data_IF_172478356247
#
_entry.id   IF_172478356247
#
_cell.length_a   1.000
_cell.length_b   1.000
_cell.length_c   1.000
_cell.angle_alpha   90.00
_cell.angle_beta   90.00
_cell.angle_gamma   90.00
#
_symmetry.space_group_name_H-M   'P 1'
#
loop_
_entity.id
_entity.type
_entity.pdbx_description
1 polymer ?
#
# COMPACT_ATOMS: atom_id res chain seq x y z
N UNK A 1 23.04 2.96 14.20
CA UNK A 1 24.46 4.20 14.43
C UNK A 1 25.30 4.34 13.65
N UNK A 2 25.04 5.03 12.41
CA UNK A 2 25.58 4.84 11.03
C UNK A 2 26.59 5.28 11.38
N UNK A 3 28.03 4.87 9.95
CA UNK A 3 29.35 5.50 10.23
C UNK A 3 29.69 7.03 10.16
N UNK A 4 28.77 7.63 8.96
CA UNK A 4 28.79 8.92 9.01
C UNK A 4 28.34 9.22 10.62
N UNK A 5 27.17 9.00 11.01
CA UNK A 5 26.81 9.33 12.14
C UNK A 5 28.05 9.59 13.48
N UNK A 6 29.16 8.59 13.10
CA UNK A 6 30.50 8.67 14.21
C UNK A 6 31.68 9.28 13.93
N UNK A 7 31.40 10.29 12.67
CA UNK A 7 32.36 11.39 12.09
C UNK A 7 33.46 10.46 10.64
N UNK A 8 32.67 9.49 10.42
CA UNK A 8 33.51 8.76 9.79
C UNK A 8 33.55 9.70 7.84
N UNK A 9 34.69 9.93 7.79
CA UNK A 9 34.69 10.58 6.23
C UNK A 9 35.08 9.74 5.34
N UNK A 10 34.07 9.57 4.41
CA UNK A 10 34.18 8.28 3.48
C UNK A 10 33.73 9.13 1.76
N UNK A 11 34.92 8.93 1.18
CA UNK A 11 34.77 9.46 -0.27
C UNK A 11 33.34 8.26 -1.18
N UNK A 12 34.14 7.64 -1.34
CA UNK A 12 33.71 6.00 -2.15
C UNK A 12 33.36 4.80 -1.05
N UNK A 13 32.27 4.19 -1.98
CA UNK A 13 32.76 2.65 -1.39
C UNK A 13 32.59 1.68 -2.45
N UNK A 14 33.46 0.59 -1.85
CA UNK A 14 33.31 -0.56 -2.93
C UNK A 14 32.46 -1.25 -2.93
N UNK A 15 31.32 -1.71 -4.20
CA UNK A 15 30.29 -2.48 -3.80
C UNK A 15 29.78 -3.37 -4.66
N UNK A 16 29.56 -4.78 -3.72
CA UNK A 16 30.18 -6.11 -4.23
C UNK A 16 28.60 -6.95 -4.56
N UNK A 17 28.73 -7.78 -5.32
CA UNK A 17 27.45 -8.86 -5.53
C UNK A 17 26.08 -8.16 -4.99
N UNK A 18 26.45 -8.75 -3.91
CA UNK A 18 25.15 -8.60 -2.51
C UNK A 18 24.08 -7.21 -2.68
N UNK A 19 25.30 -6.36 -2.82
CA UNK A 19 23.83 -4.73 -3.03
C UNK A 19 23.45 -5.00 -4.65
N UNK A 20 24.09 -5.78 -5.67
CA UNK A 20 23.65 -5.29 -6.77
C UNK A 20 22.87 -6.36 -7.05
N UNK A 21 22.58 -7.41 -6.31
CA UNK A 21 21.39 -8.51 -6.23
C UNK A 21 20.33 -8.06 -4.99
N UNK A 22 20.54 -7.32 -4.22
CA UNK A 22 19.76 -6.80 -3.26
C UNK A 22 19.34 -8.59 -2.48
N UNK A 23 20.48 -9.69 -1.84
CA UNK A 23 20.64 -10.85 -1.61
C UNK A 23 19.53 -11.20 -0.58
N UNK A 24 19.58 -10.30 0.13
CA UNK A 24 18.59 -10.48 1.04
C UNK A 24 16.98 -10.25 0.85
N UNK A 25 16.59 -9.86 -0.30
CA UNK A 25 15.21 -9.37 -0.67
C UNK A 25 15.36 -9.36 -2.10
N UNK A 26 15.53 -9.99 -2.75
CA UNK A 26 16.17 -10.09 -4.34
C UNK A 26 14.88 -9.42 -5.22
N UNK A 27 13.76 -9.71 -4.75
CA UNK A 27 12.60 -9.48 -5.32
C UNK A 27 11.36 -9.11 -4.69
N UNK A 28 10.57 -8.16 -5.33
CA UNK A 28 8.69 -7.63 -4.51
C UNK A 28 8.26 -8.53 -5.02
N UNK A 29 7.61 -9.41 -3.88
CA UNK A 29 6.45 -10.23 -4.52
C UNK A 29 5.09 -9.69 -4.93
N UNK A 30 4.78 -10.08 -5.95
CA UNK A 30 3.64 -9.47 -6.80
C UNK A 30 2.43 -10.71 -6.91
N UNK A 31 1.49 -10.29 -6.63
CA UNK A 31 -0.08 -11.75 -6.80
C UNK A 31 -0.91 -10.79 -7.31
N UNK A 32 -0.82 -11.78 -8.78
CA UNK A 32 -2.32 -11.33 -9.12
C UNK A 32 -3.60 -12.33 -9.31
N UNK A 33 -4.53 -11.04 -8.98
CA UNK A 33 -5.99 -12.58 -8.91
C UNK A 33 -6.79 -11.72 -9.32
N UNK A 34 -8.38 -12.57 -9.99
CA UNK A 34 -9.30 -11.58 -10.81
C UNK A 34 -10.44 -11.52 -9.37
N UNK A 35 -11.01 -10.18 -8.95
CA UNK A 35 -11.86 -10.27 -7.90
C UNK A 35 -13.03 -9.88 -8.09
N UNK A 36 -13.14 -9.07 -9.97
CA UNK A 36 -14.29 -8.87 -10.38
C UNK A 36 -14.28 -9.33 -11.49
N UNK A 37 -15.43 -9.43 -12.73
CA UNK A 37 -15.71 -9.24 -13.91
C UNK A 37 -16.71 -8.76 -14.04
N UNK A 38 -16.96 -7.62 -15.33
CA UNK A 38 -17.93 -6.90 -15.46
C UNK A 38 -19.28 -8.06 -16.67
N UNK A 39 -19.98 -7.75 -15.99
CA UNK A 39 -21.22 -8.99 -16.95
C UNK A 39 -22.32 -7.98 -17.44
N UNK A 40 -22.65 -7.45 -18.24
CA UNK A 40 -23.75 -6.15 -18.28
C UNK A 40 -23.62 -4.97 -18.13
N UNK A 41 -22.55 -4.53 -17.68
CA UNK A 41 -22.14 -3.34 -17.23
C UNK A 41 -22.32 -3.03 -15.75
N UNK A 42 -22.27 -4.64 -15.18
CA UNK A 42 -22.30 -4.48 -13.52
C UNK A 42 -20.69 -5.35 -13.56
N UNK A 43 -20.51 -5.22 -12.12
CA UNK A 43 -18.93 -5.71 -11.96
C UNK A 43 -19.84 -7.38 -10.76
N UNK A 44 -19.44 -8.47 -11.13
CA UNK A 44 -20.00 -9.26 -10.31
C UNK A 44 -18.64 -9.71 -9.54
N UNK A 45 -18.79 -9.89 -8.62
CA UNK A 45 -17.44 -10.26 -7.72
C UNK A 45 -17.36 -12.06 -7.96
N UNK A 46 -15.97 -12.26 -7.80
CA UNK A 46 -15.44 -12.95 -8.49
C UNK A 46 -14.30 -13.68 -7.03
N UNK A 47 -14.06 -15.00 -6.77
CA UNK A 47 -13.23 -15.56 -5.59
C UNK A 47 -11.77 -16.43 -6.28
N UNK A 48 -10.94 -16.49 -5.87
CA UNK A 48 -10.27 -18.03 -6.21
C UNK A 48 -10.25 -18.63 -4.70
N UNK A 49 -10.95 -19.85 -4.62
CA UNK A 49 -11.40 -20.39 -3.63
C UNK A 49 -9.80 -20.95 -3.43
N UNK A 50 -9.12 -21.17 -1.90
CA UNK A 50 -8.44 -22.02 -1.51
C UNK A 50 -8.13 -22.27 -0.48
N UNK A 51 -7.48 -23.63 -0.29
CA UNK A 51 -7.36 -24.08 0.93
C UNK A 51 -6.65 -23.22 2.42
N UNK A 52 -5.97 -22.55 1.84
CA UNK A 52 -5.39 -21.69 2.69
C UNK A 52 -6.09 -20.57 2.42
N UNK A 53 -7.18 -20.30 3.85
CA UNK A 53 -7.95 -19.16 4.07
C UNK A 53 -7.51 -17.72 3.79
N UNK A 54 -5.75 -17.78 4.27
CA UNK A 54 -5.67 -16.48 4.53
C UNK A 54 -5.05 -15.80 2.59
N UNK A 55 -4.76 -17.14 1.40
CA UNK A 55 -4.88 -17.21 -0.21
C UNK A 55 -6.16 -16.74 -0.39
N UNK A 56 -7.24 -16.37 0.39
CA UNK A 56 -8.83 -16.06 -0.49
C UNK A 56 -8.77 -14.87 -0.51
N UNK A 57 -9.15 -14.46 -2.16
CA UNK A 57 -9.20 -12.82 -2.29
C UNK A 57 -10.51 -12.07 -1.66
N UNK A 58 -10.40 -11.02 -1.31
CA UNK A 58 -11.37 -10.35 -1.08
C UNK A 58 -12.24 -10.42 -2.56
N UNK A 59 -13.38 -10.41 -2.58
CA UNK A 59 -14.31 -10.41 -4.19
C UNK A 59 -14.69 -9.00 -3.87
N UNK A 60 -15.05 -8.55 -5.57
CA UNK A 60 -15.36 -7.52 -5.75
C UNK A 60 -14.73 -6.46 -6.23
N UNK A 61 -15.09 -4.94 -7.19
CA UNK A 61 -14.74 -4.37 -7.66
C UNK A 61 -13.95 -3.07 -6.15
N UNK A 62 -12.90 -3.30 -5.84
CA UNK A 62 -12.10 -2.06 -4.86
C UNK A 62 -11.81 -1.04 -5.11
N UNK A 63 -11.24 0.25 -4.06
CA UNK A 63 -10.86 1.10 -3.80
C UNK A 63 -9.63 1.43 -2.97
N UNK A 64 -8.66 1.61 -2.47
CA UNK A 64 -7.41 1.56 -1.50
C UNK A 64 -7.48 3.09 -1.43
N UNK A 65 -7.44 3.34 -0.12
CA UNK A 65 -7.03 4.70 0.68
C UNK A 65 -6.33 4.51 1.44
N UNK A 66 -5.00 5.39 1.15
CA UNK A 66 -4.21 5.72 2.67
C UNK A 66 -4.94 6.80 3.87
N UNK A 67 -4.99 6.86 4.72
CA UNK A 67 -5.21 7.54 5.65
C UNK A 67 -4.42 8.15 6.67
N UNK A 68 -4.54 9.59 6.81
CA UNK A 68 -3.59 10.50 7.28
C UNK A 68 -3.96 10.74 8.37
N UNK A 69 -3.46 11.01 9.48
CA UNK A 69 -3.72 12.01 10.85
C UNK A 69 -3.44 13.28 10.23
N UNK A 70 -3.73 14.25 11.53
CA UNK A 70 -3.83 15.35 11.33
C UNK A 70 -2.03 16.34 11.32
N UNK A 71 -1.29 15.31 11.45
CA UNK A 71 -0.11 15.90 11.35
C UNK A 71 0.75 15.53 9.71
N UNK A 72 -0.42 14.81 9.21
CA UNK A 72 -0.24 14.43 7.81
C UNK A 72 1.21 13.03 7.84
N UNK A 73 0.92 11.96 8.86
CA UNK A 73 1.49 10.77 8.72
C UNK A 73 0.54 9.78 8.06
N UNK A 74 0.74 8.66 7.46
CA UNK A 74 -0.14 7.87 7.22
C UNK A 74 0.00 6.63 8.27
N UNK A 75 -1.20 6.25 8.64
CA UNK A 75 -1.51 5.16 10.15
C UNK A 75 -2.67 4.32 9.49
N UNK A 76 -3.23 4.17 8.40
CA UNK A 76 -3.61 2.90 7.86
C UNK A 76 -3.76 3.46 6.42
N UNK A 77 -3.82 1.91 5.92
CA UNK A 77 -4.49 1.86 4.34
C UNK A 77 -6.01 1.13 4.26
N UNK A 78 -7.17 1.85 3.89
CA UNK A 78 -7.95 0.92 3.64
C UNK A 78 -8.52 0.60 2.52
N UNK A 79 -9.06 -0.72 2.63
CA UNK A 79 -9.74 -1.57 0.76
C UNK A 79 -10.99 -0.91 1.68
N UNK A 80 -12.00 -0.86 0.37
CA UNK A 80 -12.92 -0.36 0.54
C UNK A 80 -13.89 -0.94 -1.06
N UNK A 81 -15.28 -1.21 -0.87
CA UNK A 81 -15.96 -1.09 -2.00
C UNK A 81 -15.80 -0.06 -3.00
N UNK A 82 -15.76 -0.38 -4.08
CA UNK A 82 -15.77 1.15 -5.03
C UNK A 82 -16.83 1.72 -5.11
N UNK A 83 -17.97 1.18 -5.30
CA UNK A 83 -18.99 2.09 -4.82
C UNK A 83 -19.06 2.63 -3.18
N UNK A 84 -18.58 2.41 -2.35
CA UNK A 84 -18.41 2.64 -0.48
C UNK A 84 -17.74 3.71 -0.54
N UNK A 85 -18.62 4.76 -0.15
CA UNK A 85 -18.22 6.05 0.42
C UNK A 85 -17.25 5.78 1.76
N UNK A 86 -16.05 6.40 1.36
CA UNK A 86 -14.95 6.66 2.70
C UNK A 86 -15.66 8.36 3.33
N UNK A 87 -16.17 9.10 4.84
CA UNK A 87 -16.42 9.94 4.60
C UNK A 87 -15.60 10.02 5.97
N UNK A 88 -14.34 10.65 5.90
CA UNK A 88 -13.84 11.23 7.35
C UNK A 88 -13.79 12.20 7.83
N UNK A 89 -14.99 12.83 7.10
CA UNK A 89 -15.90 14.28 8.39
C UNK A 89 -16.13 14.24 9.27
N UNK A 90 -16.32 12.98 9.59
CA UNK A 90 -17.22 12.30 11.31
C UNK A 90 -16.06 11.06 11.31
N UNK A 91 -16.21 10.84 12.60
CA UNK A 91 -15.62 9.44 13.10
C UNK A 91 -16.18 8.79 11.82
N UNK A 92 -15.07 7.72 11.89
CA UNK A 92 -15.60 6.51 10.64
C UNK A 92 -14.97 5.33 12.04
N UNK A 93 -15.83 4.18 11.50
CA UNK A 93 -15.54 2.94 12.52
C UNK A 93 -14.84 1.81 11.43
N UNK A 94 -13.83 1.18 11.60
CA UNK A 94 -13.34 0.32 10.37
C UNK A 94 -13.64 -1.30 11.22
N UNK A 95 -14.44 -2.16 10.51
CA UNK A 95 -13.96 -3.25 11.35
C UNK A 95 -13.75 -4.60 10.55
N UNK A 96 -12.65 -4.99 10.85
CA UNK A 96 -12.18 -6.40 10.85
C UNK A 96 -13.01 -7.37 10.22
N UNK A 97 -13.29 -7.42 8.83
CA UNK A 97 -14.59 -8.18 8.15
C UNK A 97 -14.78 -10.18 8.62
N UNK A 98 -13.17 -10.57 9.38
CA UNK A 98 -12.83 -11.95 9.84
C UNK A 98 -12.91 -11.81 11.30
N UNK A 99 -12.34 -10.79 11.75
CA UNK A 99 -12.30 -10.74 12.97
C UNK A 99 -12.91 -9.29 13.81
N UNK A 100 -14.28 -9.28 14.25
CA UNK A 100 -15.33 -8.48 13.68
C UNK A 100 -14.57 -7.62 15.83
N UNK A 101 -14.08 -8.10 16.25
CA UNK A 101 -13.23 -7.47 17.53
C UNK A 101 -11.91 -6.86 17.36
N UNK A 102 -11.50 -6.52 16.03
CA UNK A 102 -10.30 -5.71 16.12
C UNK A 102 -10.86 -4.63 14.71
N UNK A 103 -10.98 -3.98 15.36
CA UNK A 103 -11.91 -2.49 14.77
C UNK A 103 -10.91 -1.38 15.22
N UNK A 104 -10.67 -0.09 14.46
CA UNK A 104 -10.61 1.39 14.80
C UNK A 104 -11.55 1.83 14.55
N UNK A 105 -11.32 3.30 15.04
CA UNK A 105 -11.72 4.86 14.89
C UNK A 105 -11.08 5.55 14.61
N UNK A 106 -11.27 6.20 13.37
CA UNK A 106 -10.61 7.04 12.34
C UNK A 106 -11.00 8.90 13.20
N UNK A 107 -10.27 9.39 13.76
CA UNK A 107 -10.86 10.64 14.22
C UNK A 107 -10.00 11.58 13.54
N UNK A 108 -9.89 12.84 13.13
CA UNK A 108 -9.59 14.13 12.35
C UNK A 108 -8.68 13.47 11.49
N UNK A 109 -9.00 12.73 10.54
CA UNK A 109 -8.13 11.94 9.67
C UNK A 109 -9.05 12.58 8.10
N UNK A 110 -7.44 12.13 6.85
CA UNK A 110 -7.92 12.69 5.45
C UNK A 110 -7.81 11.35 5.32
N UNK A 111 -8.31 10.58 4.06
CA UNK A 111 -8.23 9.90 3.15
C UNK A 111 -7.77 10.16 1.69
N UNK A 112 -6.68 9.65 1.37
CA UNK A 112 -6.03 9.84 -0.30
C UNK A 112 -6.63 8.54 -0.73
N UNK A 113 -7.08 8.40 -2.73
CA UNK A 113 -7.50 6.92 -2.82
C UNK A 113 -6.03 6.73 -3.66
N UNK A 114 -5.26 5.92 -3.41
CA UNK A 114 -3.96 5.35 -4.29
C UNK A 114 -3.73 5.15 -5.58
N UNK A 115 -5.20 4.53 -5.90
CA UNK A 115 -5.32 3.66 -7.45
C UNK A 115 -5.02 4.96 -8.21
N UNK A 116 -4.53 5.06 -9.16
CA UNK A 116 -4.44 5.86 -10.78
C UNK A 116 -5.05 5.36 -11.70
N UNK A 117 -5.82 5.60 -12.59
CA UNK A 117 -5.76 5.14 -14.08
C UNK A 117 -4.66 5.06 -14.89
N UNK A 118 -3.94 4.22 -15.37
CA UNK A 118 -2.75 4.06 -16.35
C UNK A 118 -3.07 3.56 -17.34
N UNK A 119 -3.98 2.99 -17.82
CA UNK A 119 -4.49 2.03 -19.34
C UNK A 119 -5.71 2.71 -19.49
N UNK A 120 -6.29 3.48 -20.07
CA UNK A 120 -7.81 3.12 -20.40
C UNK A 120 -8.31 3.05 -22.68
N UNK A 121 -8.84 2.36 -22.16
CA UNK A 121 -9.23 1.45 -24.12
C UNK A 121 -8.11 1.13 -24.62
N UNK A 122 -7.03 0.34 -23.85
CA UNK A 122 -5.83 -0.06 -24.34
C UNK A 122 -4.90 0.88 -25.35
N UNK A 123 -4.61 2.08 -24.79
CA UNK A 123 -4.32 3.01 -24.48
C UNK A 123 -3.39 3.32 -23.11
N UNK A 124 -2.22 4.24 -22.86
CA UNK A 124 -1.53 4.47 -21.99
C UNK A 124 -2.17 6.20 -21.70
N UNK A 125 -2.69 6.55 -20.19
CA UNK A 125 -3.56 7.96 -20.09
C UNK A 125 -2.56 8.31 -19.08
N UNK A 126 -1.66 7.98 -18.51
CA UNK A 126 -0.24 8.08 -17.70
C UNK A 126 0.81 8.57 -18.36
N UNK A 127 1.09 9.85 -17.92
CA UNK A 127 2.50 10.58 -18.46
C UNK A 127 3.48 9.76 -17.75
N UNK A 128 4.69 9.55 -18.77
CA UNK A 128 6.16 8.59 -18.06
C UNK A 128 6.76 9.66 -16.99
N UNK A 129 7.18 8.86 -15.95
CA UNK A 129 7.63 9.80 -14.73
C UNK A 129 8.77 9.36 -14.69
N UNK A 130 9.95 10.70 -14.49
CA UNK A 130 11.31 10.19 -14.57
C UNK A 130 11.65 9.51 -13.75
N UNK A 131 13.58 9.03 -13.72
CA UNK A 131 13.51 8.38 -12.29
C UNK A 131 13.91 8.83 -11.17
N UNK A 132 14.44 10.86 -11.55
CA UNK A 132 14.22 11.28 -10.35
C UNK A 132 13.29 11.83 -9.99
N UNK A 133 11.94 12.04 -10.66
CA UNK A 133 10.88 12.15 -10.01
C UNK A 133 10.27 11.02 -9.04
N UNK A 134 10.72 9.78 -9.23
CA UNK A 134 10.30 8.12 -8.57
C UNK A 134 11.58 8.20 -6.84
N UNK A 135 12.19 9.12 -7.52
CA UNK A 135 13.35 9.10 -6.26
C UNK A 135 12.48 9.83 -5.34
N UNK A 136 12.55 11.47 -5.86
CA UNK A 136 11.66 12.46 -4.87
C UNK A 136 10.83 11.99 -4.42
N UNK A 137 10.13 11.45 -5.02
CA UNK A 137 8.35 11.05 -4.23
C UNK A 137 8.85 9.79 -3.49
N UNK A 138 9.63 9.26 -3.43
CA UNK A 138 10.09 7.83 -2.49
C UNK A 138 10.71 8.43 -0.93
N UNK A 139 11.47 9.02 -1.71
CA UNK A 139 12.25 10.27 -0.30
C UNK A 139 11.31 11.19 0.30
N UNK A 140 10.24 11.94 -0.41
CA UNK A 140 9.38 12.76 0.20
C UNK A 140 8.00 11.72 1.01
N UNK A 141 7.88 10.71 0.29
CA UNK A 141 6.98 9.36 1.27
C UNK A 141 7.80 9.03 2.39
N UNK A 142 8.88 8.75 2.44
CA UNK A 142 9.74 8.02 3.95
C UNK A 142 10.20 9.39 4.75
N UNK A 143 10.26 10.72 3.86
CA UNK A 143 10.38 11.51 4.76
C UNK A 143 9.42 12.23 5.97
N UNK A 144 8.30 12.53 5.22
CA UNK A 144 6.96 12.91 5.48
C UNK A 144 5.99 12.63 5.76
N UNK A 145 5.97 10.90 5.61
CA UNK A 145 4.52 10.69 5.38
C UNK A 145 4.58 9.12 6.08
N UNK A 146 5.55 8.99 6.12
CA UNK A 146 5.95 7.39 6.75
C UNK A 146 6.06 7.52 7.92
N UNK A 147 5.50 6.62 8.71
CA UNK A 147 6.19 6.32 9.99
C UNK A 147 7.38 5.73 10.59
N UNK A 148 8.09 6.07 11.57
CA UNK A 148 9.31 5.01 11.87
C UNK A 148 9.17 3.80 12.09
N UNK A 149 9.66 2.64 11.98
CA UNK A 149 9.81 1.87 11.69
C UNK A 149 8.92 0.45 13.19
N UNK A 150 9.54 1.31 14.41
CA UNK A 150 8.33 0.66 15.48
C UNK A 150 7.01 0.77 15.17
N UNK A 151 6.69 1.64 14.64
CA UNK A 151 4.80 1.82 14.36
C UNK A 151 4.47 0.96 13.29
N UNK A 152 4.95 0.62 11.77
CA UNK A 152 4.45 0.14 10.88
C UNK A 152 4.02 -1.47 10.65
N UNK A 153 4.23 -1.93 11.91
CA UNK A 153 4.03 -3.49 12.03
C UNK A 153 2.79 -3.63 12.67
N UNK A 154 1.98 -2.49 13.04
CA UNK A 154 0.56 -2.60 13.40
C UNK A 154 -0.50 -2.46 12.40
N UNK A 155 -0.36 -2.17 11.11
CA UNK A 155 -1.00 -1.94 9.56
C UNK A 155 -1.28 -3.25 9.06
N UNK A 156 -0.04 -4.11 8.72
CA UNK A 156 -0.27 -5.23 8.15
C UNK A 156 -1.03 -6.42 8.60
N UNK A 157 -2.16 -6.28 8.33
CA UNK A 157 -3.01 -7.14 8.64
C UNK A 157 -3.47 -8.43 7.79
N UNK A 158 -2.58 -8.25 6.75
CA UNK A 158 -2.22 -9.66 5.74
C UNK A 158 -1.13 -9.93 5.39
N UNK A 159 -0.68 -11.32 6.34
CA UNK A 159 0.31 -11.87 6.30
C UNK A 159 -0.20 -12.80 4.48
N UNK A 160 0.00 -12.12 3.43
CA UNK A 160 0.41 -12.55 2.30
C UNK A 160 0.93 -13.45 1.68
N UNK A 161 2.28 -13.36 2.58
CA UNK A 161 3.50 -13.76 1.87
C UNK A 161 4.24 -14.62 2.79
N UNK A 162 3.23 -16.13 2.71
CA UNK A 162 3.58 -17.51 3.08
C UNK A 162 3.11 -18.29 2.50
#
# INVERSE_FOLDING_TARGET
>A
MSILEQGGCIDSFGVGERLITAKSDPVFGAVYKIAAVEENGVFQPRIKISENVEKITNPGLKKVYRIYDENKKAIADLIAGADEVVDLSKPYRYVDPVKPWKNRYFENCTAVELQQLVVKNGKRVMDRVSIDEIKKYVQDQLTDNIWEEEQSCLLYTSDAAD
#
